data_IF_359611358988
#
_entry.id   IF_359611358988
#
_cell.length_a   1.000
_cell.length_b   1.000
_cell.length_c   1.000
_cell.angle_alpha   90.00
_cell.angle_beta   90.00
_cell.angle_gamma   90.00
#
_symmetry.space_group_name_H-M   'P 1'
#
loop_
_entity.id
_entity.type
_entity.pdbx_description
1 polymer ?
#
# COMPACT_ATOMS: atom_id res chain seq x y z
N UNK A 1 26.60 25.54 29.14
CA UNK A 1 25.24 25.06 28.66
C UNK A 1 25.32 23.47 28.19
N UNK A 2 23.93 23.32 28.78
CA UNK A 2 23.73 21.79 28.23
C UNK A 2 22.89 21.73 27.38
N UNK A 3 23.49 21.17 26.06
CA UNK A 3 22.75 20.81 24.37
C UNK A 3 21.93 19.58 24.73
N UNK A 4 20.37 20.12 25.43
CA UNK A 4 19.43 19.66 25.71
C UNK A 4 18.37 19.30 24.44
N UNK A 5 18.87 18.02 23.81
CA UNK A 5 18.12 17.92 22.64
C UNK A 5 17.31 16.44 22.67
N UNK A 6 16.35 17.06 21.95
CA UNK A 6 14.88 16.15 22.16
C UNK A 6 15.03 14.65 21.57
N UNK A 7 14.50 14.06 22.13
CA UNK A 7 14.66 12.26 21.74
C UNK A 7 13.58 11.93 20.71
N UNK A 8 12.46 12.87 20.89
CA UNK A 8 11.59 12.93 20.05
C UNK A 8 11.61 13.47 18.37
N UNK A 9 13.41 13.89 17.86
CA UNK A 9 13.67 14.13 16.94
C UNK A 9 14.14 13.17 16.07
N UNK A 10 14.45 12.24 17.10
CA UNK A 10 14.90 10.57 16.76
C UNK A 10 14.04 9.50 16.56
N UNK A 11 13.01 9.58 16.75
CA UNK A 11 11.73 8.19 16.42
C UNK A 11 12.76 7.34 15.59
N UNK A 12 12.53 5.92 15.69
CA UNK A 12 12.64 5.12 14.68
C UNK A 12 11.40 5.60 13.57
N UNK A 13 11.46 5.95 11.80
CA UNK A 13 10.33 6.23 10.84
C UNK A 13 10.93 5.08 10.15
N UNK A 14 9.88 4.39 9.06
CA UNK A 14 10.08 3.96 7.83
C UNK A 14 9.73 5.06 6.88
N UNK A 15 10.50 5.07 6.39
CA UNK A 15 10.35 5.93 4.89
C UNK A 15 10.67 4.98 3.72
N UNK A 16 10.07 5.69 2.76
CA UNK A 16 9.42 4.86 1.16
C UNK A 16 8.57 4.74 0.16
N UNK A 17 8.32 5.08 -0.55
CA UNK A 17 7.38 5.01 -1.70
C UNK A 17 6.13 4.33 -1.11
N UNK A 18 5.10 4.57 -1.30
CA UNK A 18 3.68 4.47 -0.90
C UNK A 18 3.01 4.31 -2.03
N UNK A 19 1.92 3.91 -1.94
CA UNK A 19 0.48 4.18 -2.84
C UNK A 19 -0.91 3.71 -2.46
N UNK A 20 -1.52 4.55 -3.42
CA UNK A 20 -2.72 4.57 -2.77
C UNK A 20 -3.61 3.25 -3.28
N UNK A 21 -4.30 2.42 -2.69
CA UNK A 21 -5.19 1.09 -3.62
C UNK A 21 -6.05 1.30 -4.15
N UNK A 22 -7.20 2.61 -3.68
CA UNK A 22 -8.19 2.75 -4.37
C UNK A 22 -8.25 4.14 -5.56
N UNK A 23 -7.05 5.28 -5.18
CA UNK A 23 -6.62 6.12 -6.85
C UNK A 23 -5.14 6.04 -7.72
N UNK A 24 -4.43 5.14 -6.63
CA UNK A 24 -3.57 4.55 -7.39
C UNK A 24 -2.69 5.79 -7.74
N UNK A 25 -2.48 6.88 -6.35
CA UNK A 25 -1.60 8.09 -6.50
C UNK A 25 -0.48 7.30 -5.63
N UNK A 26 1.25 7.62 -6.56
CA UNK A 26 2.47 6.67 -5.67
C UNK A 26 3.10 8.44 -5.33
N UNK A 27 3.60 8.20 -3.87
CA UNK A 27 3.97 8.92 -2.91
C UNK A 27 5.34 8.76 -2.26
N UNK A 28 6.15 9.59 -1.99
CA UNK A 28 7.21 9.01 -1.23
C UNK A 28 6.63 9.35 0.67
N UNK A 29 6.43 8.54 1.53
CA UNK A 29 6.26 8.62 2.98
C UNK A 29 7.33 8.30 3.98
N UNK A 30 6.89 8.79 4.96
CA UNK A 30 7.30 8.76 6.21
C UNK A 30 6.28 8.64 7.32
N UNK A 31 6.12 7.73 8.40
CA UNK A 31 5.98 7.11 9.39
C UNK A 31 6.70 6.77 10.64
N UNK A 32 5.85 6.54 11.68
CA UNK A 32 6.14 5.91 12.53
C UNK A 32 6.49 4.45 12.33
N UNK A 33 7.22 3.52 12.96
CA UNK A 33 7.37 1.85 12.84
C UNK A 33 6.15 1.81 13.75
N UNK A 34 5.71 0.90 12.43
CA UNK A 34 4.27 0.07 12.72
C UNK A 34 3.22 0.11 12.05
N UNK A 35 3.81 2.18 11.43
CA UNK A 35 2.29 1.86 10.60
C UNK A 35 2.15 1.67 9.21
N UNK A 36 0.91 0.48 9.32
CA UNK A 36 0.53 0.07 8.17
C UNK A 36 0.11 0.91 6.84
N UNK A 37 -0.99 1.22 7.52
CA UNK A 37 -1.70 2.35 6.79
C UNK A 37 -1.62 3.43 6.71
N UNK A 38 -1.52 4.54 5.78
CA UNK A 38 -1.26 5.90 5.07
C UNK A 38 -2.38 6.47 4.87
N UNK A 39 -2.71 7.81 5.03
CA UNK A 39 -3.43 8.51 5.06
C UNK A 39 -3.12 8.39 3.10
N UNK A 40 -3.67 8.99 2.29
CA UNK A 40 -3.58 9.31 0.83
C UNK A 40 -3.68 10.64 0.71
N UNK A 41 -2.58 11.12 -0.02
CA UNK A 41 -2.57 13.23 0.48
C UNK A 41 -3.46 13.23 -1.05
N UNK A 42 -3.65 12.59 -2.15
CA UNK A 42 -4.58 12.81 -3.37
C UNK A 42 -6.36 12.61 -2.72
N UNK A 43 -6.41 11.64 -2.26
CA UNK A 43 -8.01 11.50 -1.78
C UNK A 43 -8.16 11.36 -0.68
N UNK A 44 -7.50 11.66 0.29
CA UNK A 44 -7.76 11.83 2.14
C UNK A 44 -8.15 10.30 2.73
N UNK A 45 -8.23 9.47 2.22
CA UNK A 45 -8.79 7.83 2.36
C UNK A 45 -7.67 7.25 3.27
N UNK A 46 -7.85 6.14 4.15
CA UNK A 46 -6.77 5.82 4.90
C UNK A 46 -6.79 4.40 4.08
N UNK A 47 -6.16 4.05 2.83
CA UNK A 47 -6.02 3.48 1.58
C UNK A 47 -4.72 3.55 1.18
N UNK A 48 -3.76 3.86 1.64
CA UNK A 48 -2.13 4.35 1.55
C UNK A 48 -1.24 2.86 1.86
N UNK A 49 -0.84 2.27 1.30
CA UNK A 49 0.31 1.25 1.39
C UNK A 49 2.01 1.25 1.34
N UNK A 50 2.41 0.63 1.85
CA UNK A 50 3.86 0.57 1.78
C UNK A 50 4.35 0.01 0.18
N UNK A 51 4.71 0.45 -1.00
CA UNK A 51 4.59 0.00 -2.22
C UNK A 51 4.99 -1.44 -2.38
N UNK A 52 6.52 -1.48 -1.70
CA UNK A 52 7.23 -3.14 -2.15
C UNK A 52 6.86 -3.88 -1.03
N UNK A 53 6.09 -3.33 0.39
CA UNK A 53 6.30 -4.77 1.07
C UNK A 53 5.14 -5.65 1.09
N UNK A 54 3.89 -5.04 0.01
CA UNK A 54 2.78 -5.44 -0.57
C UNK A 54 2.44 -5.36 -1.41
N UNK A 55 3.57 -5.46 -2.79
CA UNK A 55 2.72 -5.19 -4.20
C UNK A 55 4.23 -6.26 -5.34
N UNK A 56 3.77 -7.03 -5.90
CA UNK A 56 4.62 -7.38 -6.84
C UNK A 56 5.03 -6.91 -7.69
N UNK A 57 5.87 -6.04 -8.36
CA UNK A 57 6.03 -5.52 -9.34
C UNK A 57 5.31 -6.22 -10.57
N UNK A 58 5.36 -7.16 -10.83
CA UNK A 58 4.45 -8.15 -11.82
C UNK A 58 3.20 -8.78 -10.87
N UNK A 59 1.72 -8.80 -11.64
CA UNK A 59 0.55 -9.25 -11.41
C UNK A 59 0.53 -9.35 -12.45
N UNK A 60 -1.24 -10.51 -11.80
CA UNK A 60 -2.07 -11.02 -13.15
C UNK A 60 -3.28 -9.73 -13.28
N UNK A 61 -3.47 -9.04 -13.90
CA UNK A 61 -4.24 -8.16 -14.46
C UNK A 61 -5.82 -8.98 -15.04
N UNK A 62 -6.62 -8.79 -14.51
CA UNK A 62 -8.19 -9.99 -15.71
C UNK A 62 -8.09 -8.47 -16.63
N UNK A 63 -9.08 -9.22 -17.69
CA UNK A 63 -9.35 -8.07 -19.05
C UNK A 63 -10.50 -7.61 -18.96
N UNK A 64 -10.56 -7.57 -17.24
CA UNK A 64 -11.13 -6.44 -17.12
C UNK A 64 -10.96 -5.18 -16.58
N UNK A 65 -9.30 -5.52 -16.02
CA UNK A 65 -8.84 -4.22 -15.61
C UNK A 65 -8.38 -4.67 -13.66
N UNK A 66 -9.13 -5.43 -13.36
CA UNK A 66 -8.79 -5.39 -11.86
C UNK A 66 -7.65 -6.51 -11.78
N UNK A 67 -7.32 -6.49 -10.44
CA UNK A 67 -5.78 -7.08 -9.56
C UNK A 67 -5.89 -7.92 -8.43
N UNK A 68 -7.33 -7.69 -7.95
CA UNK A 68 -8.22 -8.37 -6.80
C UNK A 68 -8.12 -9.70 -7.36
N UNK A 69 -8.66 -10.75 -6.58
CA UNK A 69 -8.68 -11.80 -7.03
C UNK A 69 -9.09 -12.84 -5.54
N UNK A 70 -10.51 -13.58 -5.22
CA UNK A 70 -10.81 -14.91 -4.58
C UNK A 70 -10.21 -15.89 -4.78
N UNK A 71 -9.20 -16.60 -4.07
CA UNK A 71 -9.00 -17.92 -4.20
C UNK A 71 -10.10 -18.73 -3.44
N UNK A 72 -10.87 -19.42 -4.50
CA UNK A 72 -12.12 -20.48 -4.08
C UNK A 72 -11.25 -22.01 -4.70
N UNK A 73 -12.10 -22.98 -4.47
CA UNK A 73 -11.38 -24.59 -4.44
C UNK A 73 -11.34 -25.20 -5.95
N UNK A 74 -11.80 -23.56 -6.70
CA UNK A 74 -11.90 -24.25 -8.39
C UNK A 74 -10.54 -23.19 -8.65
N UNK A 75 -9.96 -22.45 -8.25
CA UNK A 75 -8.91 -21.46 -8.77
C UNK A 75 -9.09 -20.28 -8.28
N UNK A 76 -8.30 -19.30 -9.06
CA UNK A 76 -8.15 -17.33 -8.75
C UNK A 76 -10.07 -17.20 -9.50
N UNK A 77 -10.91 -16.87 -9.06
CA UNK A 77 -11.26 -15.56 -9.27
C UNK A 77 -11.40 -14.20 -9.08
N UNK A 78 -11.73 -13.26 -10.51
CA UNK A 78 -11.84 -11.72 -10.07
C UNK A 78 -12.89 -11.60 -9.31
N UNK A 79 -12.32 -10.91 -8.65
CA UNK A 79 -13.07 -10.06 -7.13
C UNK A 79 -14.48 -9.17 -8.55
N UNK A 80 -14.27 -8.39 -9.38
CA UNK A 80 -14.92 -7.37 -10.06
C UNK A 80 -16.09 -8.04 -10.88
N UNK A 81 -15.41 -9.25 -12.03
CA UNK A 81 -16.00 -9.62 -12.92
C UNK A 81 -16.48 -11.01 -12.87
N UNK A 82 -15.91 -11.94 -11.74
CA UNK A 82 -16.26 -13.03 -11.63
C UNK A 82 -15.20 -14.10 -12.52
N UNK A 83 -14.57 -13.65 -13.88
CA UNK A 83 -13.83 -14.47 -14.50
C UNK A 83 -13.16 -15.41 -14.01
N UNK A 84 -12.46 -16.44 -14.18
CA UNK A 84 -10.88 -17.23 -13.61
C UNK A 84 -9.86 -16.75 -14.32
N UNK A 85 -9.00 -16.15 -13.48
CA UNK A 85 -7.51 -16.38 -14.05
C UNK A 85 -7.37 -17.57 -14.69
N UNK A 86 -6.75 -17.33 -15.99
CA UNK A 86 -6.39 -18.18 -16.59
C UNK A 86 -4.72 -17.81 -16.96
#
# INVERSE_FOLDING_TARGET
>A
MSDVISLDDFRPHLSGPAICSGCHHEWQAAAPVGAWELECPKCGRMMGLWKYEFQPETFYECGCGSRLFYVVPDGCRCRECGAYAD
#
